data_IF_035735171270
#
_entry.id   IF_035735171270
#
_cell.length_a   1.000
_cell.length_b   1.000
_cell.length_c   1.000
_cell.angle_alpha   90.00
_cell.angle_beta   90.00
_cell.angle_gamma   90.00
#
_symmetry.space_group_name_H-M   'P 1'
#
loop_
_entity.id
_entity.type
_entity.pdbx_description
1 polymer ?
#
# COMPACT_ATOMS: atom_id res chain seq x y z
N UNK A 1 -25.45 -7.48 37.19
CA UNK A 1 -24.55 -6.78 35.92
C UNK A 1 -25.46 -7.41 34.61
N UNK A 2 -26.06 -6.49 34.22
CA UNK A 2 -26.80 -6.67 32.49
C UNK A 2 -25.61 -6.00 31.47
N UNK A 3 -24.43 -7.11 30.81
CA UNK A 3 -24.01 -6.51 29.76
C UNK A 3 -25.19 -6.03 28.82
N UNK A 4 -24.96 -4.47 28.11
CA UNK A 4 -25.60 -4.09 27.32
C UNK A 4 -25.43 -4.77 26.16
N UNK A 5 -26.11 -5.44 25.55
CA UNK A 5 -25.93 -5.90 24.25
C UNK A 5 -25.83 -4.89 23.32
N UNK A 6 -24.65 -4.25 22.81
CA UNK A 6 -23.78 -2.87 22.12
C UNK A 6 -24.75 -3.72 20.82
N UNK A 7 -26.07 -3.07 19.98
CA UNK A 7 -26.06 -3.37 18.92
C UNK A 7 -25.40 -2.65 17.78
N UNK A 8 -24.71 -3.47 17.26
CA UNK A 8 -23.30 -3.07 16.22
C UNK A 8 -24.27 -2.86 15.30
N UNK A 9 -24.91 -1.90 15.09
CA UNK A 9 -25.14 -0.82 13.45
C UNK A 9 -24.50 -1.44 12.57
N UNK A 10 -25.27 -2.48 11.36
CA UNK A 10 -24.39 -2.74 10.34
C UNK A 10 -23.71 -1.51 9.46
N UNK A 11 -22.40 -2.08 9.51
CA UNK A 11 -21.36 -1.26 8.73
C UNK A 11 -21.94 -0.84 7.03
N UNK A 12 -23.15 -1.43 6.88
CA UNK A 12 -23.55 -1.04 5.16
C UNK A 12 -23.60 0.31 5.26
N UNK A 13 -23.96 1.14 5.97
CA UNK A 13 -24.16 2.54 6.01
C UNK A 13 -22.82 3.38 5.80
N UNK A 14 -21.65 3.05 5.99
CA UNK A 14 -20.54 3.33 6.13
C UNK A 14 -20.17 2.73 4.39
N UNK A 15 -20.40 2.19 3.70
CA UNK A 15 -19.85 0.81 2.73
C UNK A 15 -20.61 2.06 1.45
N UNK A 16 -21.93 2.26 1.52
CA UNK A 16 -22.89 2.83 0.77
C UNK A 16 -22.15 4.25 0.35
N UNK A 17 -21.62 4.89 1.53
CA UNK A 17 -21.51 6.47 1.41
C UNK A 17 -19.74 6.36 0.75
N UNK A 18 -19.28 5.43 1.03
CA UNK A 18 -17.55 5.15 -0.13
C UNK A 18 -17.80 4.74 -1.26
N UNK A 19 -19.22 4.45 -1.56
CA UNK A 19 -19.05 3.64 -2.97
C UNK A 19 -18.69 2.00 -2.98
N UNK A 20 -18.13 1.51 -2.05
CA UNK A 20 -17.78 -0.16 -1.83
C UNK A 20 -19.09 -0.85 -2.07
N UNK A 21 -18.92 -1.57 -3.42
CA UNK A 21 -19.74 -2.48 -3.29
C UNK A 21 -19.64 -3.81 -2.90
N UNK A 22 -20.77 -4.63 -2.72
CA UNK A 22 -20.54 -6.05 -1.33
C UNK A 22 -18.68 -6.88 -2.43
N UNK A 23 -18.95 -6.96 -4.18
CA UNK A 23 -17.72 -7.03 -4.28
C UNK A 23 -16.42 -6.44 -3.73
N UNK A 24 -15.83 -5.83 -3.46
CA UNK A 24 -14.99 -5.06 -2.78
C UNK A 24 -14.94 -5.30 -1.05
N UNK A 25 -16.24 -5.87 -0.67
CA UNK A 25 -16.25 -6.08 0.69
C UNK A 25 -15.42 -7.54 0.67
N UNK A 26 -15.83 -8.72 -0.41
CA UNK A 26 -15.33 -9.54 -0.47
C UNK A 26 -13.71 -10.09 -0.49
N UNK A 27 -13.09 -8.95 -1.22
CA UNK A 27 -11.78 -9.17 -1.29
C UNK A 27 -10.82 -8.31 -0.05
N UNK A 28 -11.72 -7.52 0.83
CA UNK A 28 -11.05 -7.13 2.25
C UNK A 28 -11.20 -8.41 2.99
N UNK A 29 -12.09 -8.96 2.95
CA UNK A 29 -12.64 -10.48 4.05
C UNK A 29 -11.66 -11.56 3.82
N UNK A 30 -11.59 -11.87 2.49
CA UNK A 30 -10.28 -12.63 1.84
C UNK A 30 -9.35 -12.28 2.32
N UNK A 31 -8.62 -11.11 2.41
CA UNK A 31 -7.35 -10.91 3.02
C UNK A 31 -7.65 -11.25 4.43
N UNK A 32 -8.86 -10.65 4.99
CA UNK A 32 -8.70 -10.87 6.76
C UNK A 32 -8.88 -12.66 7.24
N UNK A 33 -9.39 -13.46 6.39
CA UNK A 33 -9.31 -14.60 6.37
C UNK A 33 -8.21 -15.56 6.22
N UNK A 34 -7.34 -15.36 4.60
CA UNK A 34 -5.94 -15.08 5.01
C UNK A 34 -4.48 -15.03 5.89
N UNK A 35 -5.19 -13.92 6.29
CA UNK A 35 -4.28 -13.02 7.67
C UNK A 35 -4.79 -14.24 9.37
N UNK A 36 -5.74 -14.61 9.18
CA UNK A 36 -6.24 -14.98 10.54
C UNK A 36 -5.32 -16.11 10.39
N UNK A 37 -5.76 -17.28 9.44
CA UNK A 37 -5.26 -18.51 8.91
C UNK A 37 -3.70 -18.17 9.37
N UNK A 38 -2.91 -17.12 9.10
CA UNK A 38 -1.45 -17.05 9.15
C UNK A 38 -1.18 -16.84 10.56
N UNK A 39 -2.26 -16.14 11.57
CA UNK A 39 -2.07 -16.12 12.97
C UNK A 39 -1.93 -17.65 13.26
N UNK A 40 -3.30 -17.95 13.05
CA UNK A 40 -3.33 -19.47 13.34
C UNK A 40 -2.52 -20.43 13.46
N UNK A 41 -1.84 -20.54 12.33
CA UNK A 41 -1.25 -21.78 12.31
C UNK A 41 0.36 -21.28 13.05
N UNK A 42 0.44 -20.18 13.87
CA UNK A 42 1.56 -20.21 15.04
C UNK A 42 1.12 -20.60 16.12
N UNK A 43 -0.45 -21.02 16.29
CA UNK A 43 -0.70 -20.78 17.17
C UNK A 43 -1.20 -22.38 17.73
N UNK A 44 -0.60 -23.22 18.40
CA UNK A 44 -0.54 -24.57 18.93
C UNK A 44 -1.23 -24.97 19.96
N UNK A 45 -2.12 -24.02 20.71
CA UNK A 45 -2.93 -24.23 21.76
C UNK A 45 -2.09 -24.00 23.23
N UNK A 46 -2.65 -23.37 24.15
CA UNK A 46 -1.91 -23.02 25.60
C UNK A 46 -0.97 -22.08 25.46
N UNK A 47 -0.90 -21.16 24.54
CA UNK A 47 -0.06 -19.86 24.80
C UNK A 47 -0.94 -18.89 25.66
N UNK A 48 0.07 -17.96 26.56
CA UNK A 48 -0.43 -16.76 27.17
C UNK A 48 -1.45 -16.16 26.20
N UNK A 49 -1.86 -15.21 27.52
CA UNK A 49 -2.66 -13.77 26.64
C UNK A 49 -1.41 -12.92 26.09
N UNK A 50 -0.22 -12.81 26.32
CA UNK A 50 0.60 -12.12 26.02
C UNK A 50 1.53 -12.96 24.42
N UNK A 51 1.69 -13.99 24.31
CA UNK A 51 2.02 -14.79 23.14
C UNK A 51 0.95 -14.08 22.12
N UNK A 52 -0.44 -14.52 22.76
CA UNK A 52 -1.30 -13.76 21.62
C UNK A 52 -1.20 -12.69 21.31
N UNK A 53 -1.73 -11.81 21.87
CA UNK A 53 -1.22 -10.05 21.59
C UNK A 53 -0.13 -10.29 20.65
N UNK A 54 1.42 -10.65 21.56
CA UNK A 54 2.42 -10.03 20.36
C UNK A 54 1.98 -10.57 19.37
N UNK A 55 1.92 -11.92 18.64
CA UNK A 55 1.51 -12.72 17.42
C UNK A 55 0.76 -11.50 16.76
N UNK A 56 -0.16 -11.15 17.33
CA UNK A 56 -1.34 -10.67 16.45
C UNK A 56 -0.95 -8.83 16.22
N UNK A 57 -0.10 -8.49 17.23
CA UNK A 57 0.75 -6.87 17.34
C UNK A 57 1.85 -7.50 16.24
N UNK A 58 2.61 -8.39 16.00
CA UNK A 58 3.42 -8.39 15.06
C UNK A 58 3.04 -8.77 13.68
N UNK A 59 1.66 -9.53 13.40
CA UNK A 59 1.11 -9.24 11.87
C UNK A 59 0.07 -8.52 11.57
N UNK A 60 -0.58 -7.65 12.71
CA UNK A 60 -0.99 -6.38 12.06
C UNK A 60 -0.83 -5.54 10.92
N UNK A 61 0.78 -5.08 11.08
CA UNK A 61 1.01 -4.16 10.13
C UNK A 61 0.76 -4.78 8.20
N UNK A 62 0.72 -6.30 8.49
CA UNK A 62 0.79 -6.58 7.00
C UNK A 62 -0.94 -6.76 6.48
N UNK A 63 -1.65 -7.00 7.41
CA UNK A 63 -2.98 -6.46 7.45
C UNK A 63 -3.30 -5.31 6.81
N UNK A 64 -2.96 -4.07 8.27
CA UNK A 64 -3.37 -3.10 8.05
C UNK A 64 -2.86 -2.19 6.36
N UNK A 65 -1.53 -2.95 5.97
CA UNK A 65 -1.35 -2.09 4.94
C UNK A 65 -2.13 -3.07 3.55
N UNK A 66 -2.70 -3.88 3.40
CA UNK A 66 -3.83 -4.21 2.49
C UNK A 66 -4.28 -3.39 2.65
N UNK A 67 -5.85 -3.31 3.71
CA UNK A 67 -6.31 -2.30 3.88
C UNK A 67 -6.21 -0.87 3.27
N UNK A 68 -4.85 -0.63 3.24
CA UNK A 68 -5.30 1.07 3.16
C UNK A 68 -4.60 1.14 1.58
N UNK A 69 -4.03 -0.14 1.02
CA UNK A 69 -3.99 -0.27 -0.73
C UNK A 69 -5.37 -0.44 -0.87
N UNK A 70 -6.33 -1.16 -0.64
CA UNK A 70 -7.47 -1.00 -0.65
C UNK A 70 -7.78 0.63 -1.11
N UNK A 71 -7.86 1.48 -0.22
CA UNK A 71 -8.68 2.43 0.11
C UNK A 71 -7.90 3.27 -0.73
N UNK A 72 -6.80 3.58 -1.19
CA UNK A 72 -5.97 3.87 -2.04
C UNK A 72 -6.60 3.65 -3.62
N UNK A 73 -6.55 2.37 -4.13
CA UNK A 73 -6.96 1.94 -5.04
C UNK A 73 -8.65 2.15 -5.87
N UNK A 74 -9.29 1.97 -4.72
CA UNK A 74 -10.77 2.91 -4.71
C UNK A 74 -11.16 4.37 -4.22
N UNK A 75 -10.35 5.07 -3.59
CA UNK A 75 -10.33 6.73 -3.66
C UNK A 75 -9.38 7.53 -4.71
N UNK A 76 -8.55 6.71 -5.43
CA UNK A 76 -8.20 7.20 -6.15
C UNK A 76 -7.96 6.10 -7.66
N UNK A 77 -9.07 5.31 -7.82
CA UNK A 77 -9.18 4.89 -8.95
C UNK A 77 -9.02 5.51 -10.78
N UNK A 78 -9.39 6.81 -10.54
CA UNK A 78 -9.19 7.36 -11.76
C UNK A 78 -8.06 7.86 -11.71
N UNK A 79 -7.17 8.46 -11.06
CA UNK A 79 -5.59 8.81 -10.74
C UNK A 79 -4.87 7.43 -11.25
N UNK A 80 -5.12 6.80 -10.62
CA UNK A 80 -4.63 5.34 -11.22
C UNK A 80 -4.58 4.59 -12.67
N UNK A 81 -5.78 5.26 -12.88
CA UNK A 81 -6.37 4.27 -14.29
C UNK A 81 -5.90 5.59 -15.45
N UNK A 82 -5.42 6.93 -14.75
CA UNK A 82 -5.55 8.25 -15.66
C UNK A 82 -4.26 7.32 -16.78
N UNK A 83 -4.72 7.74 -18.78
CA UNK A 83 -3.75 7.82 -19.55
C UNK A 83 -3.41 8.90 -19.90
N UNK A 84 -3.71 10.05 -19.27
CA UNK A 84 -3.13 11.04 -19.90
C UNK A 84 -2.98 12.02 -19.14
N UNK A 85 -2.08 12.75 -18.73
CA UNK A 85 -1.69 14.20 -17.85
C UNK A 85 -0.59 15.17 -17.91
N UNK A 86 -0.68 16.18 -17.81
CA UNK A 86 0.37 17.61 -18.24
C UNK A 86 1.56 17.51 -17.53
N UNK A 87 2.36 17.62 -18.18
CA UNK A 87 3.59 17.88 -18.00
C UNK A 87 3.76 18.95 -17.09
N UNK A 88 4.32 18.88 -15.56
CA UNK A 88 4.70 20.53 -14.73
C UNK A 88 5.58 21.13 -14.95
N UNK A 89 6.60 20.82 -16.22
CA UNK A 89 7.40 21.75 -16.97
C UNK A 89 7.21 22.55 -17.67
N UNK A 90 6.50 21.69 -18.46
CA UNK A 90 6.20 22.48 -20.04
C UNK A 90 4.80 22.78 -20.60
N UNK A 91 4.01 22.05 -19.35
CA UNK A 91 2.48 22.21 -19.94
C UNK A 91 2.25 21.28 -21.21
N UNK A 92 2.93 20.40 -21.77
CA UNK A 92 2.54 19.89 -22.74
C UNK A 92 1.88 18.37 -22.07
N UNK A 93 0.23 18.29 -22.65
CA UNK A 93 -0.15 16.47 -22.11
C UNK A 93 0.53 15.55 -22.67
N UNK A 94 1.07 14.40 -22.18
CA UNK A 94 1.86 13.49 -21.94
C UNK A 94 0.50 11.96 -21.87
N UNK A 95 1.13 11.01 -22.51
CA UNK A 95 0.88 9.76 -22.39
C UNK A 95 1.23 8.83 -21.68
N UNK A 96 0.50 8.16 -20.54
CA UNK A 96 1.15 6.76 -20.15
C UNK A 96 2.37 6.49 -20.71
N UNK A 97 3.52 6.30 -19.96
CA UNK A 97 4.60 5.16 -20.61
C UNK A 97 4.82 4.34 -19.27
N UNK A 98 3.76 3.91 -18.69
CA UNK A 98 3.79 2.46 -17.96
C UNK A 98 3.47 2.83 -16.58
N UNK A 99 3.88 1.63 -15.72
CA UNK A 99 3.61 1.75 -14.11
C UNK A 99 4.83 1.44 -13.21
N UNK A 100 5.33 2.01 -12.25
CA UNK A 100 6.24 1.93 -11.56
C UNK A 100 5.39 1.24 -10.05
N UNK A 101 6.02 0.58 -9.31
CA UNK A 101 5.96 0.23 -8.06
C UNK A 101 6.26 1.00 -7.12
N UNK A 102 6.36 1.51 -6.11
CA UNK A 102 6.58 2.10 -4.49
C UNK A 102 5.88 1.16 -3.45
N UNK A 103 7.67 1.14 -2.82
CA UNK A 103 6.78 0.96 -1.19
C UNK A 103 7.10 2.17 -0.11
N UNK A 104 6.14 2.31 0.45
CA UNK A 104 5.82 3.35 1.11
C UNK A 104 5.83 3.05 2.49
N UNK A 105 6.85 3.25 3.45
CA UNK A 105 6.54 2.98 4.54
C UNK A 105 5.96 3.95 5.66
N UNK A 106 4.82 3.74 6.28
CA UNK A 106 4.44 4.35 6.98
C UNK A 106 3.50 3.84 8.89
N UNK A 107 2.82 4.43 9.42
CA UNK A 107 3.15 4.15 11.08
C UNK A 107 2.29 3.08 11.01
N UNK A 108 1.56 2.48 10.06
CA UNK A 108 1.01 0.87 9.68
C UNK A 108 1.43 0.11 9.59
N UNK A 109 2.38 0.45 8.76
CA UNK A 109 3.36 -0.91 8.24
C UNK A 109 3.93 -0.11 6.43
N UNK A 110 4.62 -1.28 5.98
CA UNK A 110 4.91 -1.12 4.64
C UNK A 110 3.38 -0.91 3.64
N UNK A 111 3.12 0.07 2.89
CA UNK A 111 2.33 -0.04 1.61
C UNK A 111 3.50 -0.29 0.49
N UNK A 112 2.45 -0.97 -0.38
CA UNK A 112 3.06 -1.24 -1.85
C UNK A 112 2.00 -0.89 -2.69
N UNK A 113 2.52 0.22 -3.44
CA UNK A 113 1.48 1.09 -4.79
C UNK A 113 2.26 0.94 -5.82
N UNK A 114 1.03 0.31 -6.46
CA UNK A 114 0.60 0.71 -8.02
C UNK A 114 0.98 2.32 -8.93
N UNK A 115 1.86 2.83 -9.02
CA UNK A 115 1.42 4.09 -9.81
C UNK A 115 1.62 3.97 -11.29
N UNK A 116 0.91 5.17 -12.10
CA UNK A 116 1.09 5.40 -13.54
C UNK A 116 2.35 6.25 -13.68
N UNK A 117 3.04 6.03 -14.66
CA UNK A 117 4.07 6.87 -15.04
C UNK A 117 4.36 7.43 -16.40
N UNK A 118 4.72 8.83 -16.38
CA UNK A 118 4.50 9.35 -17.59
C UNK A 118 6.26 10.38 -17.68
N UNK A 119 6.01 10.00 -18.73
CA UNK A 119 7.25 10.40 -19.52
C UNK A 119 7.06 11.84 -20.23
N UNK A 120 7.89 13.07 -20.35
CA UNK A 120 7.71 14.18 -21.79
C UNK A 120 9.22 14.08 -22.41
N UNK A 121 9.15 13.64 -23.51
CA UNK A 121 9.77 13.92 -24.89
C UNK A 121 11.02 15.22 -24.84
N UNK A 122 9.58 16.17 -24.19
CA UNK A 122 10.25 17.20 -24.71
C UNK A 122 10.96 18.14 -23.43
N UNK A 123 10.31 17.14 -22.47
CA UNK A 123 11.49 17.50 -21.17
C UNK A 123 12.71 16.56 -20.83
N UNK A 124 12.66 15.56 -21.34
CA UNK A 124 13.32 14.38 -21.50
C UNK A 124 13.16 14.03 -19.46
N UNK A 125 12.06 14.13 -18.87
CA UNK A 125 11.92 13.75 -17.50
C UNK A 125 10.43 13.22 -17.26
N UNK A 126 10.69 12.06 -16.50
CA UNK A 126 9.62 11.41 -16.06
C UNK A 126 8.73 12.04 -14.63
N UNK A 127 7.74 11.36 -14.73
CA UNK A 127 7.10 11.98 -13.28
C UNK A 127 5.55 11.37 -12.80
N UNK A 128 5.49 11.39 -11.57
CA UNK A 128 4.23 10.60 -10.91
C UNK A 128 3.18 11.87 -10.43
N UNK A 129 1.86 11.93 -11.30
CA UNK A 129 0.91 12.45 -10.65
C UNK A 129 0.09 11.91 -9.71
N UNK A 130 0.28 11.13 -9.02
CA UNK A 130 -0.59 10.45 -8.03
C UNK A 130 0.30 10.75 -6.70
N UNK A 131 1.73 10.55 -7.04
CA UNK A 131 2.45 10.98 -5.61
C UNK A 131 2.43 12.37 -5.15
N UNK A 132 2.00 13.60 -6.25
CA UNK A 132 1.50 14.66 -5.46
C UNK A 132 -0.25 14.50 -4.76
N UNK A 133 -0.54 14.02 -5.68
CA UNK A 133 -1.71 13.93 -4.72
C UNK A 133 -2.22 12.95 -3.20
N UNK A 134 -1.27 11.95 -3.31
CA UNK A 134 -0.98 11.47 -2.14
C UNK A 134 -0.21 11.82 -1.13
N UNK A 135 0.47 13.19 -1.81
CA UNK A 135 1.56 13.61 -0.79
C UNK A 135 2.97 12.73 -0.48
N UNK A 136 2.92 12.03 -1.48
CA UNK A 136 4.29 11.06 -1.33
C UNK A 136 5.98 11.52 -1.15
N UNK A 137 5.59 12.61 -1.83
CA UNK A 137 7.13 13.34 -2.27
C UNK A 137 8.03 13.15 -0.67
N UNK A 138 7.66 13.64 0.44
CA UNK A 138 8.66 13.44 1.71
C UNK A 138 8.48 12.29 2.13
N UNK A 139 7.74 11.45 1.93
CA UNK A 139 8.11 10.38 2.81
C UNK A 139 9.44 9.04 1.90
N UNK A 140 10.28 9.07 2.91
CA UNK A 140 11.43 8.32 2.74
C UNK A 140 11.04 7.36 1.74
N UNK A 141 11.73 7.06 0.45
CA UNK A 141 11.57 5.85 -0.36
C UNK A 141 12.39 4.78 -0.17
N UNK A 142 11.64 3.51 0.68
CA UNK A 142 12.38 2.02 0.57
C UNK A 142 12.30 1.28 -0.90
N UNK A 143 13.76 1.57 -1.88
CA UNK A 143 14.20 1.17 -2.55
C UNK A 143 14.79 -0.70 -2.79
N UNK A 144 13.33 -0.96 -3.84
CA UNK A 144 13.63 -2.62 -3.57
C UNK A 144 14.87 -2.74 -5.12
N UNK A 145 16.33 -2.67 -4.40
CA UNK A 145 17.33 -3.04 -6.02
C UNK A 145 17.24 -4.19 -6.26
N UNK A 146 16.66 -4.81 -7.26
CA UNK A 146 16.87 -6.30 -7.72
C UNK A 146 17.82 -5.91 -8.68
N UNK A 147 18.94 -6.78 -8.32
CA UNK A 147 20.27 -7.14 -8.78
C UNK A 147 20.32 -8.80 -8.82
N UNK A 148 20.80 -9.32 -10.06
CA UNK A 148 20.36 -10.54 -9.96
C UNK A 148 20.57 -11.63 -9.08
N UNK A 149 18.49 -11.72 -8.86
CA UNK A 149 17.83 -12.33 -7.63
C UNK A 149 18.38 -11.95 -6.49
N UNK A 150 19.27 -10.99 -6.05
CA UNK A 150 19.49 -10.52 -4.60
C UNK A 150 18.55 -8.88 -4.44
N UNK A 151 17.58 -9.24 -3.52
CA UNK A 151 16.69 -8.12 -2.85
C UNK A 151 17.47 -7.55 -1.94
N UNK A 152 18.01 -6.03 -2.11
CA UNK A 152 18.65 -5.27 -1.16
C UNK A 152 17.81 -4.06 -0.51
N UNK A 153 17.22 -4.03 0.53
CA UNK A 153 16.84 -2.77 1.40
C UNK A 153 17.50 -1.90 1.31
N UNK A 154 17.82 -0.85 0.53
CA UNK A 154 18.23 0.73 0.35
C UNK A 154 17.77 1.34 1.98
N UNK A 155 19.10 1.18 3.30
CA UNK A 155 18.93 1.23 4.69
C UNK A 155 19.25 0.45 5.23
N UNK A 156 19.77 -0.94 4.76
CA UNK A 156 19.79 -2.08 6.23
C UNK A 156 21.39 -1.59 6.65
N UNK A 157 21.51 -1.69 7.93
CA UNK A 157 22.86 -0.83 8.23
C UNK A 157 24.28 -1.75 8.26
N UNK A 158 23.79 -2.53 7.64
CA UNK A 158 24.70 -3.46 6.80
C UNK A 158 25.18 -3.54 5.47
N UNK A 159 24.46 -2.70 4.79
CA UNK A 159 24.36 -2.48 3.43
C UNK A 159 25.31 -1.34 3.00
N UNK A 160 26.58 -1.38 2.49
CA UNK A 160 27.09 -0.70 1.74
C UNK A 160 26.99 -0.84 -0.05
N UNK A 161 26.41 -0.58 -0.64
CA UNK A 161 26.68 -0.78 -1.93
C UNK A 161 27.07 0.55 -2.67
N UNK A 162 28.70 0.25 -3.54
CA UNK A 162 29.21 0.92 -4.66
C UNK A 162 28.18 0.62 -5.34
N UNK A 163 27.67 1.74 -6.08
CA UNK A 163 27.12 1.78 -7.58
C UNK A 163 25.56 1.62 -7.54
N UNK A 164 24.64 2.31 -7.16
CA UNK A 164 23.26 2.21 -7.41
C UNK A 164 23.29 4.19 -7.80
N UNK A 165 23.52 3.54 -9.25
CA UNK A 165 24.23 4.90 -9.90
C UNK A 165 22.42 5.93 -9.90
N UNK A 166 22.22 6.95 -9.07
CA UNK A 166 20.81 7.99 -9.41
C UNK A 166 21.40 8.22 -10.63
N UNK A 167 20.34 7.67 -11.85
CA UNK A 167 20.09 8.36 -12.24
C UNK A 167 18.51 8.57 -12.88
#
# INVERSE_FOLDING_TARGET
MEVASVSITPLDGFWIRIGVKEENRDEIHESFDNWLDKVGEKMKGGEGLEEIVNELFKKRQELMGEVATFFIKKLYSEELNRETAVCPRCGKEVKRAGEHERTVETMIGEIKLKRPYFWCESCKKGFYPLDKVLDLSNRKKRGICRERGRVWLLNSPSAKPKSCSRN
#
